data_IF_513558614290
#
_entry.id   IF_513558614290
#
_cell.length_a   1.000
_cell.length_b   1.000
_cell.length_c   1.000
_cell.angle_alpha   90.00
_cell.angle_beta   90.00
_cell.angle_gamma   90.00
#
_symmetry.space_group_name_H-M   'P 1'
#
loop_
_entity.id
_entity.type
_entity.pdbx_description
1 polymer ?
#
# COMPACT_ATOMS: atom_id res chain seq x y z
N UNK A 1 -3.29 21.62 -6.10
CA UNK A 1 -3.81 20.87 -6.23
C UNK A 1 -3.50 19.56 -6.83
N UNK A 2 -2.93 18.33 -6.11
CA UNK A 2 -1.98 17.29 -6.79
C UNK A 2 -2.52 16.31 -7.38
N UNK A 3 -2.68 16.32 -8.85
CA UNK A 3 -3.62 15.23 -9.79
C UNK A 3 -3.51 13.92 -9.18
N UNK A 4 -4.71 13.40 -8.89
CA UNK A 4 -4.80 12.13 -8.46
C UNK A 4 -4.64 11.30 -9.62
N UNK A 5 -2.83 10.76 -10.42
CA UNK A 5 -2.60 10.01 -11.35
C UNK A 5 -2.98 8.80 -11.18
N UNK A 6 -3.62 8.07 -10.39
CA UNK A 6 -3.80 6.45 -10.49
C UNK A 6 -4.92 6.27 -10.75
N UNK A 7 -5.14 5.28 -12.50
CA UNK A 7 -5.96 5.57 -13.36
C UNK A 7 -7.04 3.47 -12.30
N UNK A 8 -6.20 3.13 -11.42
CA UNK A 8 -6.58 1.85 -11.26
C UNK A 8 -7.68 1.59 -10.01
N UNK A 9 -8.61 0.29 -10.18
CA UNK A 9 -9.60 0.33 -9.37
C UNK A 9 -9.06 -0.66 -8.01
N UNK A 10 -9.67 0.76 -6.93
CA UNK A 10 -9.36 0.52 -5.36
C UNK A 10 -10.37 -0.62 -4.89
N UNK A 11 -9.48 -1.54 -4.36
CA UNK A 11 -10.31 -2.32 -3.53
C UNK A 11 -10.91 -2.14 -2.62
N UNK A 12 -11.81 -2.47 -1.86
CA UNK A 12 -13.08 -2.51 -0.88
C UNK A 12 -11.79 -2.77 0.54
N UNK A 13 -12.49 -1.74 1.59
CA UNK A 13 -11.87 -1.60 2.86
C UNK A 13 -11.95 -2.76 3.60
N UNK A 14 -11.35 -3.39 3.90
CA UNK A 14 -11.60 -4.73 5.31
C UNK A 14 -12.36 -3.92 6.28
N UNK A 15 -13.40 -4.68 6.96
CA UNK A 15 -14.07 -4.53 8.16
C UNK A 15 -13.77 -5.16 9.30
N UNK A 16 -12.81 -6.06 9.14
CA UNK A 16 -11.82 -7.02 10.06
C UNK A 16 -10.81 -6.35 10.23
N UNK A 17 -10.36 -6.79 11.64
CA UNK A 17 -8.81 -7.15 12.27
C UNK A 17 -7.90 -7.75 10.93
N UNK A 18 -6.63 -6.64 10.88
CA UNK A 18 -6.32 -7.43 9.19
C UNK A 18 -4.23 -7.41 10.08
N UNK A 19 -3.50 -8.36 9.84
CA UNK A 19 -2.53 -8.36 10.12
C UNK A 19 -1.06 -7.63 9.88
N UNK A 20 -1.23 -6.93 8.89
CA UNK A 20 -0.56 -6.06 8.46
C UNK A 20 -1.71 -4.63 7.76
N UNK A 21 -0.98 -3.80 7.58
CA UNK A 21 -1.27 -2.77 6.83
C UNK A 21 0.12 -1.63 6.56
N UNK A 22 0.13 -1.64 5.23
CA UNK A 22 1.21 -1.02 4.68
C UNK A 22 0.99 0.16 3.96
N UNK A 23 1.59 1.05 4.47
CA UNK A 23 1.61 2.94 3.65
C UNK A 23 2.43 3.43 3.13
N UNK A 24 1.61 3.28 1.76
CA UNK A 24 2.21 3.65 0.65
C UNK A 24 2.20 3.03 -0.59
N UNK A 25 1.71 3.35 -1.76
CA UNK A 25 1.51 2.08 -2.87
C UNK A 25 2.31 1.92 -4.29
N UNK A 26 3.73 2.40 -3.15
CA UNK A 26 5.01 2.97 -4.15
C UNK A 26 5.75 1.66 -4.53
N UNK A 27 6.76 1.29 -5.11
CA UNK A 27 7.70 -0.20 -5.56
C UNK A 27 8.26 -0.90 -4.10
N UNK A 28 8.45 0.39 -2.89
CA UNK A 28 9.07 -0.52 -1.48
C UNK A 28 7.69 -0.94 -0.48
N UNK A 29 6.24 -0.30 -1.18
CA UNK A 29 4.95 -0.90 0.09
C UNK A 29 4.33 -1.71 -0.45
N UNK A 30 4.29 -2.27 -1.85
CA UNK A 30 4.08 -3.58 -2.89
C UNK A 30 4.88 -4.81 -2.68
N UNK A 31 6.34 -4.61 -2.38
CA UNK A 31 7.43 -5.57 -2.04
C UNK A 31 6.73 -5.76 -0.89
N UNK A 32 7.09 -4.70 0.08
CA UNK A 32 6.73 -5.15 1.61
C UNK A 32 5.35 -5.94 1.75
N UNK A 33 4.38 -5.49 1.19
CA UNK A 33 3.31 -6.47 1.23
C UNK A 33 3.01 -7.82 0.44
N UNK A 34 3.68 -8.45 -0.23
CA UNK A 34 3.95 -8.94 -1.26
C UNK A 34 4.25 -10.51 -0.49
N UNK A 35 5.17 -10.75 0.29
CA UNK A 35 5.65 -11.38 0.66
C UNK A 35 4.92 -12.00 2.60
N UNK A 36 4.18 -11.14 3.24
CA UNK A 36 2.69 -11.28 3.78
C UNK A 36 2.24 -11.86 3.75
N UNK A 37 1.13 -11.16 2.16
CA UNK A 37 0.03 -11.70 1.33
C UNK A 37 0.40 -13.52 1.32
N UNK A 38 1.90 -13.59 0.49
CA UNK A 38 2.10 -14.55 -0.10
C UNK A 38 1.73 -15.89 1.69
N UNK A 39 2.36 -15.35 2.37
CA UNK A 39 2.13 -16.45 3.76
C UNK A 39 0.76 -16.38 3.93
N UNK A 40 -0.04 -15.45 3.11
CA UNK A 40 -1.69 -15.85 3.46
C UNK A 40 -1.68 -15.08 4.95
N UNK A 41 -1.53 -13.81 4.89
CA UNK A 41 -1.69 -12.81 6.13
C UNK A 41 -2.46 -12.02 5.23
N UNK A 42 -3.52 -11.49 6.18
CA UNK A 42 -4.50 -10.27 5.92
C UNK A 42 -3.54 -9.06 5.57
N UNK A 43 -3.60 -8.75 4.40
CA UNK A 43 -2.73 -7.28 4.29
C UNK A 43 -3.58 -6.13 3.20
N UNK A 44 -3.43 -4.86 4.00
CA UNK A 44 -3.76 -4.09 3.00
C UNK A 44 -2.82 -2.89 2.61
N UNK A 45 -2.61 -2.63 1.74
CA UNK A 45 -1.46 -1.64 1.19
C UNK A 45 -2.18 -0.31 1.09
N UNK A 46 -2.27 0.44 1.47
CA UNK A 46 -2.70 1.85 1.62
C UNK A 46 -2.06 2.65 0.34
N UNK A 47 -2.86 3.59 -0.71
CA UNK A 47 -1.70 4.67 -1.80
C UNK A 47 -2.34 5.61 -1.67
N UNK A 48 -1.86 6.62 -1.55
CA UNK A 48 -1.95 7.92 -2.05
C UNK A 48 -2.55 8.39 -2.87
N UNK A 49 -1.51 7.27 -4.31
CA UNK A 49 -1.96 7.54 -5.91
C UNK A 49 -1.16 8.61 -6.35
N UNK A 50 -0.16 8.82 -5.48
CA UNK A 50 0.94 10.17 -5.88
C UNK A 50 2.33 9.74 -5.47
N UNK A 51 2.68 8.88 -6.53
CA UNK A 51 3.94 8.17 -6.70
C UNK A 51 5.30 8.94 -6.81
N UNK A 52 6.13 9.51 -6.25
CA UNK A 52 7.51 10.16 -6.02
C UNK A 52 7.92 10.77 -7.63
N UNK A 53 8.16 9.49 -7.96
CA UNK A 53 8.73 9.11 -9.42
C UNK A 53 7.57 8.96 -10.67
N UNK A 54 6.45 9.40 -10.27
CA UNK A 54 5.46 9.95 -11.69
C UNK A 54 5.60 10.44 -12.81
N UNK A 55 6.87 11.44 -12.80
CA UNK A 55 7.23 12.60 -14.21
C UNK A 55 8.22 11.74 -14.28
N UNK A 56 8.61 10.18 -14.03
CA UNK A 56 9.96 9.69 -14.83
C UNK A 56 9.21 8.91 -15.79
N UNK A 57 9.70 8.81 -17.18
CA UNK A 57 9.84 8.25 -18.30
C UNK A 57 9.80 7.21 -18.23
N UNK A 58 11.46 6.31 -17.62
CA UNK A 58 11.98 5.00 -17.33
C UNK A 58 12.46 4.89 -16.27
N UNK A 59 12.62 3.85 -15.14
CA UNK A 59 13.78 3.38 -14.18
C UNK A 59 14.96 2.85 -14.97
N UNK A 60 16.07 3.41 -13.93
CA UNK A 60 17.13 2.75 -14.28
C UNK A 60 18.10 2.71 -13.26
N UNK A 61 18.83 1.61 -13.25
CA UNK A 61 19.41 1.24 -11.74
C UNK A 61 18.72 -0.15 -11.66
N UNK A 62 17.89 -0.89 -11.61
CA UNK A 62 17.35 -2.03 -11.29
C UNK A 62 17.81 -3.15 -12.65
N UNK A 63 18.30 -4.08 -11.73
CA UNK A 63 18.70 -5.03 -13.06
C UNK A 63 18.14 -6.28 -13.29
N UNK A 64 16.76 -5.89 -13.71
CA UNK A 64 15.59 -6.59 -14.37
C UNK A 64 14.89 -5.76 -15.33
N UNK A 65 14.66 -4.41 -14.67
CA UNK A 65 13.73 -3.82 -15.18
C UNK A 65 14.25 -2.32 -15.47
N UNK A 66 15.57 -2.21 -16.09
CA UNK A 66 16.25 -1.03 -16.88
C UNK A 66 15.11 -0.84 -18.33
N UNK A 67 15.00 0.48 -18.31
CA UNK A 67 14.23 1.25 -19.28
C UNK A 67 12.69 1.24 -18.77
N UNK A 68 12.21 0.54 -18.05
CA UNK A 68 10.87 -0.01 -17.72
C UNK A 68 9.89 1.32 -16.86
N UNK A 69 9.17 1.49 -17.52
CA UNK A 69 8.17 2.81 -17.14
C UNK A 69 7.57 2.56 -15.70
N UNK A 70 7.32 3.39 -14.95
CA UNK A 70 6.97 3.29 -13.39
C UNK A 70 5.84 2.67 -13.00
N UNK A 71 4.76 3.11 -14.40
CA UNK A 71 3.22 2.85 -13.83
C UNK A 71 3.37 1.10 -14.30
N UNK A 72 4.10 0.71 -14.51
CA UNK A 72 3.67 -0.95 -15.13
C UNK A 72 4.46 -1.30 -14.02
N UNK A 73 5.58 -1.21 -13.29
CA UNK A 73 6.08 -1.82 -12.84
C UNK A 73 5.37 -1.92 -11.28
N UNK A 74 4.49 -1.00 -10.79
CA UNK A 74 3.69 -0.42 -9.43
C UNK A 74 2.45 -1.26 -10.00
N UNK A 75 1.63 -1.27 -11.25
CA UNK A 75 0.74 -2.17 -11.83
C UNK A 75 1.03 -3.43 -11.68
N UNK A 76 1.95 -4.07 -12.36
CA UNK A 76 2.81 -5.24 -11.97
C UNK A 76 2.51 -5.84 -10.62
N UNK A 77 3.26 -4.88 -9.82
CA UNK A 77 3.05 -5.19 -8.05
C UNK A 77 1.59 -5.33 -7.28
N UNK A 78 0.59 -4.21 -7.62
CA UNK A 78 -0.37 -4.31 -7.39
C UNK A 78 -1.09 -5.51 -7.48
N UNK A 79 -1.14 -6.08 -8.87
CA UNK A 79 -1.95 -7.19 -9.63
C UNK A 79 -0.96 -8.56 -8.71
N UNK A 80 0.33 -8.32 -8.15
CA UNK A 80 1.00 -9.69 -7.58
C UNK A 80 0.16 -9.37 -5.90
N UNK A 81 -0.06 -8.43 -5.36
CA UNK A 81 -0.37 -8.29 -4.00
C UNK A 81 -1.69 -8.99 -4.04
N UNK A 82 -2.63 -8.78 -5.14
CA UNK A 82 -4.12 -9.24 -5.20
C UNK A 82 -4.32 -10.78 -5.90
N UNK A 83 -3.21 -11.13 -6.37
CA UNK A 83 -3.47 -12.26 -6.64
C UNK A 83 -2.91 -13.38 -5.34
N UNK A 84 -2.20 -13.18 -4.21
CA UNK A 84 -1.90 -13.33 -3.08
C UNK A 84 -3.01 -13.26 -2.19
N UNK A 85 -4.31 -12.17 -2.63
CA UNK A 85 -5.16 -11.97 -1.78
C UNK A 85 -4.92 -10.51 -0.90
N UNK A 86 -4.11 -9.95 -0.98
CA UNK A 86 -3.50 -8.76 -0.51
C UNK A 86 -4.74 -8.02 -0.93
N UNK A 87 -4.77 -6.96 -0.50
CA UNK A 87 -5.71 -5.34 -0.83
C UNK A 87 -5.10 -4.56 -1.17
N UNK A 88 -5.38 -3.82 -2.10
CA UNK A 88 -4.43 -1.90 -2.21
C UNK A 88 -6.00 -1.18 -2.34
N UNK A 89 -5.87 0.04 -1.78
CA UNK A 89 -7.07 0.38 -1.13
C UNK A 89 -6.70 2.16 -1.63
N UNK A 90 -7.36 3.10 -2.32
CA UNK A 90 -6.76 4.43 -2.72
C UNK A 90 -7.03 4.69 -1.26
N UNK A 91 -6.43 5.69 -0.44
CA UNK A 91 -6.61 6.89 0.20
C UNK A 91 -5.13 7.24 0.85
N UNK A 92 -5.90 8.11 2.12
CA UNK A 92 -4.50 8.86 2.54
C UNK A 92 -4.46 8.52 4.05
N UNK A 93 -3.80 7.95 4.63
CA UNK A 93 -3.29 7.15 5.81
C UNK A 93 -3.59 8.56 6.92
N UNK A 94 -4.29 8.41 7.87
CA UNK A 94 -4.84 9.80 9.27
C UNK A 94 -3.70 9.66 10.05
N UNK A 95 -2.91 10.30 10.75
CA UNK A 95 -2.12 10.44 11.65
C UNK A 95 -2.89 9.31 12.67
N UNK A 96 -2.09 8.32 12.88
CA UNK A 96 -3.06 7.18 14.19
C UNK A 96 -3.04 7.57 15.92
N UNK A 97 -4.20 7.34 16.16
CA UNK A 97 -3.86 7.52 17.77
C UNK A 97 -2.74 6.84 18.75
N UNK A 98 -2.61 6.84 19.81
CA UNK A 98 -1.24 5.73 20.34
C UNK A 98 -2.23 5.27 20.60
N UNK A 99 -1.67 3.67 20.25
CA UNK A 99 -2.71 2.62 20.75
C UNK A 99 -1.73 1.75 22.20
N UNK A 100 -2.39 0.82 22.42
CA UNK A 100 -1.89 0.14 23.97
C UNK A 100 -0.80 -0.60 23.74
N UNK A 101 -0.48 -0.92 22.44
CA UNK A 101 0.89 -1.48 22.35
C UNK A 101 1.46 -0.78 21.07
N UNK A 102 3.14 -1.07 20.61
CA UNK A 102 4.00 -0.53 19.30
C UNK A 102 2.60 -1.38 18.12
N UNK A 103 2.42 -2.72 18.80
CA UNK A 103 1.96 -4.19 17.38
C UNK A 103 0.35 -3.46 17.00
N UNK A 104 -0.70 -2.48 17.96
CA UNK A 104 -1.80 -2.34 17.82
C UNK A 104 -1.88 -0.68 16.72
N UNK A 105 -2.65 -0.64 15.69
CA UNK A 105 -3.05 0.69 15.28
C UNK A 105 -4.35 0.66 14.87
N UNK A 106 -5.04 1.71 15.88
CA UNK A 106 -6.14 2.26 16.01
C UNK A 106 -6.66 3.49 14.84
N UNK A 107 -7.40 3.39 14.07
CA UNK A 107 -7.99 4.67 13.46
C UNK A 107 -8.92 5.24 14.50
N UNK A 108 -8.74 6.37 15.13
CA UNK A 108 -10.38 7.05 15.91
C UNK A 108 -11.32 7.12 14.74
N UNK A 109 -12.62 6.81 15.29
CA UNK A 109 -13.60 7.20 14.58
C UNK A 109 -13.41 8.60 14.59
N UNK A 110 -14.61 9.40 13.02
CA UNK A 110 -15.09 8.99 12.11
C UNK A 110 -13.51 8.01 11.24
N UNK A 111 -13.11 7.40 11.12
CA UNK A 111 -12.43 6.38 10.29
C UNK A 111 -12.73 5.92 9.16
N UNK A 112 -12.60 5.41 7.97
CA UNK A 112 -13.17 4.38 7.26
C UNK A 112 -12.11 2.93 7.43
N UNK A 113 -10.57 3.51 7.61
CA UNK A 113 -9.88 2.66 8.21
C UNK A 113 -10.09 1.07 8.96
N UNK A 114 -9.82 0.17 8.81
CA UNK A 114 -9.88 -1.08 9.70
C UNK A 114 -9.54 -0.91 11.44
N UNK A 115 -10.65 -0.86 11.91
CA UNK A 115 -10.56 -0.45 13.51
C UNK A 115 -9.20 -1.10 14.16
N UNK A 116 -8.42 -1.77 13.85
CA UNK A 116 -7.33 -2.86 14.71
C UNK A 116 -6.33 -3.28 13.53
N UNK A 117 -5.39 -3.21 13.84
CA UNK A 117 -3.88 -3.66 12.83
C UNK A 117 -2.93 -3.85 13.74
N UNK A 118 -2.46 -4.95 13.59
CA UNK A 118 -1.40 -5.85 14.21
C UNK A 118 -0.28 -5.77 14.06
N UNK A 119 0.21 -5.00 12.69
CA UNK A 119 1.43 -4.25 12.16
C UNK A 119 1.46 -3.14 11.33
N UNK A 120 2.00 -2.09 11.36
CA UNK A 120 2.22 -1.23 10.70
C UNK A 120 3.41 -1.19 9.94
N UNK A 121 3.70 -0.88 8.58
CA UNK A 121 4.98 -0.94 7.94
C UNK A 121 4.70 0.42 7.19
N UNK A 122 5.70 1.37 7.12
CA UNK A 122 5.62 3.21 6.38
C UNK A 122 6.65 2.66 5.17
N UNK A 123 6.01 2.96 4.23
CA UNK A 123 7.07 3.30 2.76
C UNK A 123 6.13 4.34 2.13
N UNK A 124 5.79 5.44 2.41
CA UNK A 124 5.13 6.46 2.19
C UNK A 124 6.10 7.22 0.97
N UNK A 125 6.97 6.96 0.79
CA UNK A 125 8.53 7.96 0.71
C UNK A 125 8.74 7.90 -0.73
#
# INVERSE_FOLDING_TARGET
MSARTSHYESDALPTETVDAVVIGGGAAGLNGALMPARSRRSVVVIDSGTPRNAPVAAMHGYIVLEGTVPSDILECGRRQVREHGGRVVLGTWPRPEPAPSQRTVICGSPSPWPTAVRRRLAASG
#
